data_IF_122558391778
#
_entry.id   IF_122558391778
#
_cell.length_a   1.000
_cell.length_b   1.000
_cell.length_c   1.000
_cell.angle_alpha   90.00
_cell.angle_beta   90.00
_cell.angle_gamma   90.00
#
_symmetry.space_group_name_H-M   'P 1'
#
loop_
_entity.id
_entity.type
_entity.pdbx_description
1 polymer ?
#
# COMPACT_ATOMS: atom_id res chain seq x y z
N UNK A 1 -4.11 48.72 22.87
CA UNK A 1 -4.70 50.09 23.41
C UNK A 1 -4.85 50.51 22.15
N UNK A 2 -6.20 51.66 21.24
CA UNK A 2 -7.59 51.19 21.84
C UNK A 2 -8.76 50.86 20.39
N UNK A 3 -9.29 49.88 20.31
CA UNK A 3 -9.80 48.42 20.43
C UNK A 3 -11.12 49.29 20.80
N UNK A 4 -12.45 48.32 20.27
CA UNK A 4 -13.70 48.51 20.89
C UNK A 4 -14.73 48.58 19.49
N UNK A 5 -15.82 47.70 18.93
CA UNK A 5 -17.24 47.62 18.82
C UNK A 5 -17.68 48.89 17.60
N UNK A 6 -18.54 48.22 16.91
CA UNK A 6 -19.93 48.98 16.91
C UNK A 6 -20.64 47.69 16.94
N UNK A 7 -22.17 47.63 17.98
CA UNK A 7 -22.88 46.81 18.01
C UNK A 7 -24.43 47.45 18.42
N UNK A 8 -25.33 47.45 17.55
CA UNK A 8 -26.91 48.25 18.25
C UNK A 8 -27.49 47.57 16.83
N UNK A 9 -28.84 46.73 16.52
CA UNK A 9 -29.71 46.20 17.35
C UNK A 9 -30.98 47.44 17.60
N UNK A 10 -32.12 46.49 16.85
CA UNK A 10 -33.88 46.20 17.06
C UNK A 10 -34.36 47.73 16.80
N UNK A 11 -35.51 47.63 16.17
CA UNK A 11 -36.84 47.55 16.70
C UNK A 11 -37.94 47.34 15.51
N UNK A 12 -38.94 46.19 15.52
CA UNK A 12 -40.58 46.26 15.44
C UNK A 12 -40.78 46.54 14.03
N UNK A 13 -41.84 45.97 13.61
CA UNK A 13 -43.08 45.80 12.37
C UNK A 13 -44.28 46.06 12.80
N UNK A 14 -44.74 46.38 11.46
CA UNK A 14 -45.93 45.59 10.96
C UNK A 14 -46.35 45.08 9.54
N UNK A 15 -46.83 44.77 9.04
CA UNK A 15 -48.36 44.06 8.95
C UNK A 15 -48.53 42.82 7.96
N UNK A 16 -49.07 41.52 8.84
CA UNK A 16 -50.42 41.56 8.64
C UNK A 16 -51.17 40.88 7.11
N UNK A 17 -51.73 39.77 7.12
CA UNK A 17 -52.90 39.24 6.27
C UNK A 17 -52.92 37.51 6.81
N UNK A 18 -53.95 36.77 7.23
CA UNK A 18 -53.78 35.67 7.60
C UNK A 18 -55.34 34.87 7.38
N UNK A 19 -55.17 33.44 6.76
CA UNK A 19 -56.23 32.68 6.55
C UNK A 19 -55.42 31.50 6.92
N UNK A 20 -55.76 30.38 8.08
CA UNK A 20 -56.58 29.55 8.20
C UNK A 20 -56.72 28.15 7.73
N UNK A 21 -56.81 26.73 7.99
CA UNK A 21 -57.10 26.83 9.49
C UNK A 21 -56.88 24.98 9.81
N UNK A 22 -56.54 24.89 10.87
CA UNK A 22 -56.48 23.12 11.32
C UNK A 22 -55.90 22.14 10.73
N UNK A 23 -55.62 20.85 11.05
CA UNK A 23 -55.51 20.55 12.75
C UNK A 23 -54.57 19.23 12.73
N UNK A 24 -53.37 18.75 14.03
CA UNK A 24 -53.20 17.74 14.88
C UNK A 24 -52.50 16.71 13.25
N UNK A 25 -51.11 16.50 13.93
CA UNK A 25 -50.65 15.34 14.75
C UNK A 25 -49.20 15.34 15.44
N UNK A 26 -49.14 14.83 16.64
CA UNK A 26 -48.02 14.85 17.04
C UNK A 26 -47.32 13.93 16.69
N UNK A 27 -45.59 13.73 16.15
CA UNK A 27 -45.14 12.83 15.95
C UNK A 27 -43.48 13.36 16.94
N UNK A 28 -42.92 11.98 17.55
CA UNK A 28 -42.41 12.42 18.59
C UNK A 28 -40.58 12.58 17.85
N UNK A 29 -40.02 13.16 18.55
CA UNK A 29 -38.78 13.92 18.29
C UNK A 29 -37.88 12.80 18.46
N UNK A 30 -36.62 12.44 17.45
CA UNK A 30 -36.19 11.11 17.29
C UNK A 30 -35.14 11.54 18.36
N UNK A 31 -34.90 10.50 19.28
CA UNK A 31 -34.02 10.38 20.71
C UNK A 31 -33.00 10.15 19.95
N UNK A 32 -31.28 10.75 20.31
CA UNK A 32 -30.48 10.44 19.94
C UNK A 32 -30.00 9.50 19.52
N UNK A 33 -29.21 8.62 18.71
CA UNK A 33 -28.87 7.47 18.84
C UNK A 33 -27.75 6.83 19.04
N UNK A 34 -28.19 5.89 19.50
CA UNK A 34 -27.81 4.82 20.34
C UNK A 34 -26.18 4.39 20.09
N UNK A 35 -25.22 3.87 20.71
CA UNK A 35 -23.52 3.57 20.60
C UNK A 35 -24.14 2.48 19.20
N UNK A 36 -24.49 1.64 19.48
CA UNK A 36 -24.96 0.36 19.11
C UNK A 36 -25.30 0.38 17.40
N UNK A 37 -25.45 1.37 17.00
CA UNK A 37 -26.20 1.50 15.74
C UNK A 37 -24.62 2.13 14.71
N UNK A 38 -24.01 3.01 15.19
CA UNK A 38 -22.49 3.15 14.89
C UNK A 38 -22.25 1.68 14.57
N UNK A 39 -22.08 0.61 15.39
CA UNK A 39 -21.08 -0.71 14.70
C UNK A 39 -21.76 -1.60 14.03
N UNK A 40 -22.89 -1.86 13.95
CA UNK A 40 -24.06 -2.33 12.63
C UNK A 40 -23.70 -1.44 11.18
N UNK A 41 -23.79 -0.03 11.48
CA UNK A 41 -23.85 0.75 10.31
C UNK A 41 -22.22 0.35 9.76
N UNK A 42 -20.87 0.73 10.67
CA UNK A 42 -19.91 0.33 10.31
C UNK A 42 -19.90 -1.05 9.62
N UNK A 43 -19.94 -2.09 10.24
CA UNK A 43 -20.13 -3.64 9.51
C UNK A 43 -20.60 -3.15 8.42
N UNK A 44 -22.02 -2.81 7.92
CA UNK A 44 -22.18 -2.44 6.53
C UNK A 44 -21.91 -1.88 5.64
N UNK A 45 -21.19 -0.65 5.77
CA UNK A 45 -20.61 0.00 5.21
C UNK A 45 -18.99 -0.61 4.87
N UNK A 46 -18.28 -1.59 5.36
CA UNK A 46 -17.00 -2.17 5.09
C UNK A 46 -17.49 -3.70 4.57
N UNK A 47 -18.63 -4.17 4.24
CA UNK A 47 -19.28 -5.46 3.97
C UNK A 47 -19.55 -4.88 2.62
N UNK A 48 -20.61 -3.53 2.18
CA UNK A 48 -20.24 -2.86 0.79
C UNK A 48 -19.07 -2.71 0.21
N UNK A 49 -17.99 -2.05 0.95
CA UNK A 49 -17.01 -1.82 0.55
C UNK A 49 -16.00 -3.09 -0.18
N UNK A 50 -16.17 -4.23 0.62
CA UNK A 50 -15.88 -5.81 0.47
C UNK A 50 -15.90 -6.00 -0.88
N UNK A 51 -17.52 -6.08 -0.81
CA UNK A 51 -18.06 -6.87 -2.04
C UNK A 51 -18.18 -5.81 -3.52
N UNK A 52 -18.44 -4.56 -3.07
CA UNK A 52 -17.68 -3.75 -4.02
C UNK A 52 -16.82 -3.85 -4.88
N UNK A 53 -15.42 -4.42 -4.10
CA UNK A 53 -13.87 -4.31 -4.77
C UNK A 53 -13.78 -5.79 -5.32
N UNK A 54 -15.08 -6.65 -4.83
CA UNK A 54 -14.80 -8.20 -4.68
C UNK A 54 -13.72 -8.66 -4.08
N UNK A 55 -13.85 -8.38 -3.10
CA UNK A 55 -12.62 -9.15 -1.74
C UNK A 55 -12.65 -10.49 -1.66
N UNK A 56 -13.39 -10.97 -1.58
CA UNK A 56 -14.19 -12.28 -1.04
C UNK A 56 -13.81 -13.39 -1.79
N UNK A 57 -13.30 -12.45 -3.39
CA UNK A 57 -13.07 -13.09 -4.35
C UNK A 57 -11.50 -13.58 -4.73
N UNK A 58 -10.80 -12.00 -4.77
CA UNK A 58 -9.32 -11.42 -4.20
C UNK A 58 -8.77 -12.62 -3.12
N UNK A 59 -9.37 -12.26 -2.30
CA UNK A 59 -8.71 -12.97 -1.07
C UNK A 59 -8.72 -14.82 -1.33
N UNK A 60 -9.79 -15.47 -1.62
CA UNK A 60 -9.37 -16.13 -2.09
C UNK A 60 -8.45 -16.97 -3.23
N UNK A 61 -7.74 -16.15 -4.02
CA UNK A 61 -6.56 -16.38 -4.97
C UNK A 61 -5.55 -16.06 -3.93
N UNK A 62 -5.43 -15.02 -3.59
CA UNK A 62 -4.47 -14.52 -2.36
C UNK A 62 -4.10 -15.74 -1.48
N UNK A 63 -5.13 -16.52 -0.95
CA UNK A 63 -5.00 -17.34 0.03
C UNK A 63 -4.72 -18.95 -0.08
N UNK A 64 -4.82 -19.45 -1.82
CA UNK A 64 -4.67 -20.74 -2.07
C UNK A 64 -2.81 -21.01 -1.96
N UNK A 65 -2.21 -21.82 -1.32
CA UNK A 65 -1.01 -22.24 -1.31
C UNK A 65 -1.19 -22.84 -2.82
N UNK A 66 -1.11 -22.54 -3.99
CA UNK A 66 -0.92 -23.49 -5.07
C UNK A 66 0.73 -24.03 -5.27
N UNK A 67 1.64 -23.14 -4.72
CA UNK A 67 2.96 -24.00 -4.61
C UNK A 67 3.47 -23.67 -3.22
N UNK A 68 3.30 -24.89 -2.17
CA UNK A 68 3.35 -25.02 -0.93
C UNK A 68 5.18 -24.52 -0.60
N UNK A 69 5.61 -25.23 -1.22
CA UNK A 69 7.19 -25.08 -0.60
C UNK A 69 7.83 -23.56 -1.06
N UNK A 70 7.15 -22.88 -2.10
CA UNK A 70 7.30 -21.25 -2.21
C UNK A 70 7.17 -20.48 -1.34
N UNK A 71 8.44 -20.20 0.01
CA UNK A 71 8.53 -19.47 0.66
C UNK A 71 7.22 -17.96 0.26
N UNK A 72 7.86 -17.83 -0.37
CA UNK A 72 7.22 -16.11 -0.56
C UNK A 72 5.85 -16.02 -1.99
N UNK A 73 5.31 -17.57 -1.71
CA UNK A 73 3.88 -17.46 -2.93
C UNK A 73 3.06 -16.38 -1.84
N UNK A 74 2.38 -16.41 -0.63
CA UNK A 74 1.96 -15.67 0.16
C UNK A 74 2.30 -13.98 -0.07
N UNK A 75 3.39 -13.74 -0.69
CA UNK A 75 3.26 -12.14 -0.59
C UNK A 75 3.48 -12.16 -2.22
N UNK A 76 4.40 -12.54 -3.07
CA UNK A 76 4.60 -12.46 -4.55
C UNK A 76 3.13 -12.87 -5.22
N UNK A 77 2.19 -13.52 -4.99
CA UNK A 77 1.20 -13.86 -5.41
C UNK A 77 -0.06 -12.71 -5.41
N UNK A 78 -0.20 -11.98 -4.24
CA UNK A 78 -0.85 -10.57 -4.23
C UNK A 78 -0.07 -9.43 -4.97
N UNK A 79 1.61 -9.42 -5.19
CA UNK A 79 2.36 -8.36 -5.25
C UNK A 79 1.92 -8.22 -7.23
N UNK A 80 1.95 -9.48 -7.68
CA UNK A 80 2.05 -10.09 -9.10
C UNK A 80 0.66 -9.71 -9.55
N UNK A 81 -0.51 -10.07 -8.84
CA UNK A 81 -1.62 -9.74 -9.28
C UNK A 81 -2.04 -8.40 -9.19
N UNK A 82 -1.16 -7.24 -8.45
CA UNK A 82 -1.31 -6.39 -7.78
C UNK A 82 -0.87 -5.68 -9.82
N UNK A 83 0.24 -5.93 -9.94
CA UNK A 83 1.29 -5.46 -11.10
C UNK A 83 0.02 -5.84 -12.31
N UNK A 84 -0.30 -6.95 -12.42
CA UNK A 84 -1.21 -7.33 -13.53
C UNK A 84 -2.78 -6.43 -13.70
N UNK A 85 -3.04 -5.57 -12.70
CA UNK A 85 -4.32 -4.69 -12.51
C UNK A 85 -4.03 -3.83 -13.00
N UNK A 86 -2.23 -3.19 -12.66
CA UNK A 86 -1.43 -1.76 -12.98
C UNK A 86 -1.46 -1.68 -14.63
N UNK A 87 -0.73 -2.94 -15.24
CA UNK A 87 -1.00 -3.37 -17.15
C UNK A 87 -2.70 -2.69 -17.88
N UNK A 88 -3.99 -3.41 -16.80
CA UNK A 88 -5.07 -3.30 -17.03
C UNK A 88 -5.55 -1.64 -16.71
N UNK A 89 -4.75 -1.55 -15.66
CA UNK A 89 -5.37 0.27 -15.21
C UNK A 89 -4.41 1.13 -16.69
N UNK A 90 -3.08 0.87 -17.02
CA UNK A 90 -2.53 1.57 -18.06
C UNK A 90 -3.40 1.43 -19.18
N UNK A 91 -4.10 0.08 -19.92
CA UNK A 91 -5.03 -0.19 -21.14
C UNK A 91 -6.05 0.71 -21.04
N UNK A 92 -6.95 1.16 -19.89
CA UNK A 92 -8.03 1.86 -19.73
C UNK A 92 -7.91 3.32 -19.59
N UNK A 93 -6.93 3.78 -19.01
CA UNK A 93 -6.60 5.14 -18.88
C UNK A 93 -5.79 5.92 -20.19
N UNK A 94 -5.45 5.10 -20.93
CA UNK A 94 -4.38 5.82 -22.32
C UNK A 94 -5.67 5.28 -23.35
N UNK A 95 -6.64 4.31 -23.37
CA UNK A 95 -7.66 4.52 -23.92
C UNK A 95 -9.04 5.01 -23.58
N UNK A 96 -8.89 5.92 -22.58
CA UNK A 96 -10.12 6.75 -22.12
C UNK A 96 -10.32 7.78 -23.40
N UNK A 97 -11.45 7.86 -23.77
CA UNK A 97 -11.82 8.79 -25.00
C UNK A 97 -12.32 10.10 -24.62
N UNK A 98 -12.30 10.36 -23.61
CA UNK A 98 -12.57 11.71 -22.98
C UNK A 98 -11.82 13.07 -23.67
N UNK A 99 -11.55 13.61 -24.34
CA UNK A 99 -10.83 15.27 -24.59
C UNK A 99 -10.00 15.91 -23.89
N UNK A 100 -10.11 15.77 -22.27
CA UNK A 100 -9.74 16.15 -21.18
C UNK A 100 -8.93 15.42 -19.92
N UNK A 101 -9.24 14.39 -20.21
CA UNK A 101 -8.48 13.10 -19.48
C UNK A 101 -6.84 13.46 -19.40
N UNK A 102 -6.39 13.82 -18.30
CA UNK A 102 -4.44 14.01 -18.90
C UNK A 102 -4.32 12.63 -19.04
N UNK A 103 -3.77 12.27 -20.11
CA UNK A 103 -3.32 10.39 -20.71
C UNK A 103 -2.05 10.84 -20.18
N UNK A 104 -1.37 11.83 -20.11
CA UNK A 104 0.19 12.17 -19.76
C UNK A 104 0.63 11.76 -18.77
N UNK A 105 -0.10 12.85 -17.75
CA UNK A 105 0.38 12.37 -16.02
C UNK A 105 -0.53 10.87 -15.76
N UNK A 106 -1.55 10.59 -16.15
CA UNK A 106 -2.12 9.23 -16.39
C UNK A 106 -0.86 8.15 -16.42
N UNK A 107 -0.11 8.53 -17.77
CA UNK A 107 1.10 7.47 -18.53
C UNK A 107 2.44 7.66 -17.07
N UNK A 108 2.74 8.37 -17.01
CA UNK A 108 3.53 9.28 -15.92
C UNK A 108 3.71 8.18 -14.40
N UNK A 109 2.47 8.22 -14.14
CA UNK A 109 1.83 8.04 -12.79
C UNK A 109 1.65 6.28 -12.65
N UNK A 110 0.92 5.75 -13.99
CA UNK A 110 1.26 4.67 -13.98
C UNK A 110 2.34 3.55 -14.55
N UNK A 111 3.08 3.90 -14.92
CA UNK A 111 4.81 3.91 -15.02
C UNK A 111 5.71 3.92 -13.98
N UNK A 112 5.08 4.67 -12.91
CA UNK A 112 6.04 5.15 -11.23
C UNK A 112 5.45 3.78 -10.55
N UNK A 113 4.01 3.58 -10.59
CA UNK A 113 3.59 2.63 -9.66
C UNK A 113 3.54 1.07 -10.49
N UNK A 114 3.69 1.24 -11.64
CA UNK A 114 4.68 -0.15 -12.00
C UNK A 114 5.92 -0.55 -12.23
N UNK A 115 6.81 0.69 -12.26
CA UNK A 115 8.30 0.49 -11.90
C UNK A 115 8.50 0.08 -10.22
N UNK A 116 7.44 0.83 -9.29
CA UNK A 116 7.55 0.62 -7.89
C UNK A 116 7.32 -0.88 -7.83
N UNK A 117 6.13 -1.48 -8.00
CA UNK A 117 5.71 -3.08 -8.09
C UNK A 117 6.84 -3.43 -8.43
N UNK A 118 7.60 -3.36 -9.60
CA UNK A 118 8.91 -4.13 -10.03
C UNK A 118 9.85 -4.01 -8.67
N UNK A 119 10.29 -3.37 -8.17
CA UNK A 119 11.27 -2.87 -7.53
C UNK A 119 11.03 -4.10 -6.46
N UNK A 120 9.95 -3.70 -5.62
CA UNK A 120 9.20 -4.70 -4.53
C UNK A 120 9.26 -6.17 -4.65
N UNK A 121 8.88 -6.59 -5.89
CA UNK A 121 8.34 -7.82 -6.39
C UNK A 121 10.13 -8.40 -6.18
N UNK A 122 10.89 -7.67 -7.11
CA UNK A 122 12.57 -7.82 -7.11
C UNK A 122 13.29 -8.04 -6.17
N UNK A 123 12.68 -7.14 -5.05
CA UNK A 123 13.37 -7.15 -3.55
C UNK A 123 12.58 -8.08 -2.32
N UNK A 124 11.72 -8.91 -2.78
CA UNK A 124 10.92 -10.04 -2.18
C UNK A 124 11.91 -10.97 -2.84
N UNK A 125 11.95 -11.45 -4.35
CA UNK A 125 12.69 -12.23 -4.61
C UNK A 125 14.10 -12.35 -4.62
N UNK A 126 14.76 -11.34 -4.20
CA UNK A 126 16.52 -10.97 -4.08
C UNK A 126 16.38 -11.70 -2.96
N UNK A 127 15.60 -12.29 -1.39
CA UNK A 127 15.69 -12.87 -0.27
C UNK A 127 15.29 -14.50 -1.14
N UNK A 128 15.01 -14.78 -2.17
CA UNK A 128 14.84 -16.39 -2.45
C UNK A 128 16.02 -17.21 -2.60
N UNK A 129 16.48 -18.26 -2.26
CA UNK A 129 17.48 -18.93 -2.17
C UNK A 129 16.87 -20.00 -3.84
N UNK A 130 18.22 -20.27 -4.35
CA UNK A 130 18.19 -20.70 -5.74
C UNK A 130 17.23 -21.90 -5.66
N UNK A 131 15.64 -22.25 -5.81
CA UNK A 131 15.69 -23.56 -6.33
C UNK A 131 14.82 -23.15 -5.30
N UNK A 132 14.65 -22.46 -4.15
CA UNK A 132 13.38 -22.47 -2.91
C UNK A 132 11.50 -22.80 -3.43
N UNK A 133 11.44 -23.53 -4.35
CA UNK A 133 9.67 -24.16 -4.58
C UNK A 133 9.17 -23.03 -5.85
N UNK A 134 9.68 -22.01 -6.06
CA UNK A 134 9.11 -21.18 -7.04
C UNK A 134 8.90 -22.02 -8.53
N UNK A 135 7.89 -21.66 -9.08
CA UNK A 135 7.44 -22.20 -9.94
C UNK A 135 7.88 -21.68 -11.45
N UNK A 136 9.06 -22.26 -11.86
CA UNK A 136 10.44 -21.82 -12.98
C UNK A 136 9.89 -22.35 -13.81
N UNK A 137 10.26 -22.43 -15.18
CA UNK A 137 10.54 -22.92 -16.47
C UNK A 137 11.93 -22.91 -17.38
N UNK A 138 12.54 -23.54 -17.06
CA UNK A 138 13.60 -23.70 -17.47
C UNK A 138 14.39 -23.41 -19.51
N UNK A 139 14.65 -22.91 -19.63
CA UNK A 139 15.14 -22.43 -20.84
C UNK A 139 15.65 -23.23 -21.87
N UNK A 140 16.68 -24.06 -21.25
CA UNK A 140 17.57 -25.04 -21.79
C UNK A 140 16.56 -26.40 -22.62
N UNK A 141 15.46 -26.65 -22.60
CA UNK A 141 14.91 -27.41 -22.65
C UNK A 141 15.05 -27.55 -24.64
N UNK A 142 15.91 -28.74 -24.71
CA UNK A 142 15.81 -29.05 -26.40
C UNK A 142 14.58 -29.95 -27.13
N UNK A 143 13.83 -30.25 -26.11
CA UNK A 143 12.28 -30.89 -26.66
C UNK A 143 11.20 -30.74 -26.58
N UNK A 144 11.17 -29.72 -27.14
CA UNK A 144 9.59 -29.56 -27.28
C UNK A 144 9.42 -28.88 -29.12
N UNK A 145 9.05 -30.29 -29.84
CA UNK A 145 8.56 -29.71 -30.85
C UNK A 145 7.94 -27.93 -31.14
N UNK A 146 8.29 -27.24 -32.20
CA UNK A 146 8.00 -26.32 -33.12
C UNK A 146 6.59 -26.07 -33.71
N UNK A 147 5.57 -25.47 -33.00
CA UNK A 147 4.36 -25.33 -33.44
C UNK A 147 4.08 -24.05 -34.11
N UNK A 148 4.57 -24.61 -35.70
CA UNK A 148 4.36 -23.76 -36.41
C UNK A 148 3.27 -22.76 -36.92
N UNK A 149 2.32 -22.88 -35.89
CA UNK A 149 1.17 -22.18 -36.22
C UNK A 149 0.40 -21.27 -35.33
N UNK A 150 0.59 -19.86 -35.47
CA UNK A 150 -1.08 -18.56 -35.50
C UNK A 150 -0.51 -17.91 -34.11
N UNK A 151 0.43 -18.27 -33.47
CA UNK A 151 0.74 -17.10 -32.07
C UNK A 151 1.66 -15.92 -32.60
N UNK A 152 1.04 -14.52 -32.21
CA UNK A 152 1.98 -14.03 -33.08
C UNK A 152 2.60 -12.93 -31.73
N UNK A 153 3.09 -13.77 -31.09
CA UNK A 153 3.72 -12.99 -29.54
C UNK A 153 5.17 -13.39 -29.81
N UNK A 154 6.16 -13.01 -29.67
CA UNK A 154 7.95 -12.81 -30.09
C UNK A 154 8.74 -13.91 -28.73
N UNK A 155 8.96 -15.12 -29.32
CA UNK A 155 9.61 -15.88 -29.00
C UNK A 155 11.34 -15.40 -29.80
N UNK A 156 11.80 -14.70 -28.59
CA UNK A 156 13.06 -14.23 -28.48
C UNK A 156 14.33 -15.51 -28.25
N UNK A 157 15.05 -15.51 -29.38
CA UNK A 157 16.06 -16.33 -29.49
C UNK A 157 17.51 -16.16 -29.48
N UNK A 158 17.75 -16.07 -27.59
CA UNK A 158 19.02 -15.44 -27.88
C UNK A 158 20.26 -16.63 -27.40
N UNK A 159 21.59 -16.00 -28.15
CA UNK A 159 22.53 -16.80 -27.97
C UNK A 159 23.59 -16.16 -26.56
N UNK A 160 23.67 -16.88 -25.50
CA UNK A 160 24.80 -16.23 -24.70
C UNK A 160 26.33 -16.40 -25.30
N UNK A 161 27.29 -15.22 -24.93
CA UNK A 161 28.67 -15.54 -25.75
C UNK A 161 29.13 -16.11 -24.85
N UNK A 162 29.57 -17.30 -25.77
CA UNK A 162 30.34 -18.54 -25.28
C UNK A 162 29.59 -19.23 -24.89
N UNK A 163 28.41 -19.93 -24.77
CA UNK A 163 27.44 -20.83 -25.21
C UNK A 163 27.25 -21.61 -26.82
N UNK A 164 26.90 -22.70 -27.03
CA UNK A 164 26.69 -23.33 -28.08
C UNK A 164 24.55 -23.17 -28.02
N UNK A 165 23.69 -23.43 -26.50
CA UNK A 165 23.13 -23.31 -26.70
C UNK A 165 21.95 -21.88 -26.96
N UNK A 166 20.81 -22.50 -27.69
CA UNK A 166 19.94 -21.19 -27.83
C UNK A 166 18.50 -21.16 -26.91
N UNK A 167 18.74 -19.69 -26.05
CA UNK A 167 17.98 -19.47 -25.07
C UNK A 167 16.58 -18.68 -25.52
N UNK A 168 15.55 -19.58 -25.26
CA UNK A 168 14.01 -19.09 -25.68
C UNK A 168 13.38 -18.20 -24.99
N UNK A 169 13.22 -17.37 -25.16
CA UNK A 169 12.49 -16.42 -23.98
C UNK A 169 11.03 -16.86 -23.79
N UNK A 170 10.33 -16.99 -22.69
CA UNK A 170 9.05 -17.74 -22.82
C UNK A 170 8.10 -16.62 -22.20
N UNK A 171 7.53 -15.70 -23.05
CA UNK A 171 6.52 -14.66 -22.21
C UNK A 171 5.48 -15.08 -21.86
N UNK A 172 5.02 -14.77 -20.78
CA UNK A 172 3.56 -15.10 -20.17
C UNK A 172 2.51 -15.02 -21.22
N UNK A 173 1.07 -15.79 -21.57
CA UNK A 173 0.11 -15.81 -22.50
C UNK A 173 -1.04 -15.04 -21.98
N UNK A 174 -0.95 -15.15 -20.75
CA UNK A 174 -1.89 -14.60 -19.24
C UNK A 174 -1.85 -12.94 -19.40
N UNK A 175 -0.93 -12.45 -19.31
CA UNK A 175 -0.27 -11.35 -18.90
C UNK A 175 -0.99 -10.09 -19.74
N UNK A 176 -1.08 -8.90 -19.43
CA UNK A 176 -1.32 -7.98 -20.52
C UNK A 176 -0.45 -7.01 -20.80
N UNK A 177 0.73 -7.15 -20.22
CA UNK A 177 2.44 -6.66 -20.60
C UNK A 177 2.70 -7.10 -21.92
N UNK A 178 2.42 -7.49 -21.82
CA UNK A 178 3.15 -8.22 -23.81
C UNK A 178 2.50 -8.12 -24.62
N UNK A 179 0.84 -7.65 -24.65
CA UNK A 179 -0.18 -7.25 -25.04
C UNK A 179 -0.29 -5.68 -24.99
N UNK A 180 0.23 -4.45 -23.50
CA UNK A 180 0.60 -3.36 -23.98
C UNK A 180 1.83 -2.63 -25.10
N UNK A 181 2.93 -3.40 -25.46
CA UNK A 181 4.03 -3.54 -25.94
C UNK A 181 3.08 -3.66 -27.49
N UNK A 182 2.07 -4.57 -27.89
CA UNK A 182 1.85 -4.74 -29.08
C UNK A 182 0.88 -3.43 -29.41
N UNK A 183 0.69 -2.10 -28.94
CA UNK A 183 -0.27 -1.20 -29.03
C UNK A 183 0.39 0.07 -29.30
N UNK A 184 0.10 0.69 -29.96
CA UNK A 184 1.34 1.95 -30.37
C UNK A 184 0.99 3.42 -28.95
N UNK A 185 -0.32 3.04 -28.35
CA UNK A 185 -0.88 3.96 -27.44
C UNK A 185 0.08 3.83 -26.24
N UNK A 186 0.79 2.08 -25.98
CA UNK A 186 1.41 2.01 -24.74
C UNK A 186 2.40 1.12 -25.14
N UNK A 187 2.64 1.25 -25.96
CA UNK A 187 4.50 0.88 -26.28
C UNK A 187 5.41 1.28 -25.68
N UNK A 188 5.31 2.45 -25.59
CA UNK A 188 6.83 3.15 -24.83
C UNK A 188 6.49 3.16 -23.63
N UNK A 189 5.15 2.91 -22.65
CA UNK A 189 5.10 2.83 -21.13
C UNK A 189 5.78 0.92 -21.03
N UNK A 190 5.00 -0.02 -21.89
CA UNK A 190 5.17 -1.16 -22.11
C UNK A 190 6.72 -1.55 -22.17
N UNK A 191 7.24 -1.08 -22.78
CA UNK A 191 8.92 -1.22 -23.00
C UNK A 191 9.53 -0.90 -21.92
N UNK A 192 9.54 0.30 -21.51
CA UNK A 192 10.31 0.58 -20.16
C UNK A 192 10.20 -0.25 -19.18
N UNK A 193 8.84 -0.34 -18.67
CA UNK A 193 8.55 -1.56 -18.18
C UNK A 193 9.30 -2.45 -17.67
N UNK A 194 8.97 -3.29 -18.97
CA UNK A 194 9.50 -4.56 -19.57
C UNK A 194 11.40 -4.27 -19.01
N UNK A 195 12.12 -2.72 -19.52
CA UNK A 195 13.48 -2.65 -19.20
C UNK A 195 13.56 -2.65 -17.89
N UNK A 196 12.94 -1.94 -16.45
CA UNK A 196 12.77 -2.06 -15.09
C UNK A 196 12.73 -3.27 -14.66
N UNK A 197 11.87 -4.61 -15.44
CA UNK A 197 11.62 -5.75 -15.17
C UNK A 197 13.17 -6.57 -15.04
N UNK A 198 13.92 -6.34 -16.85
CA UNK A 198 15.33 -6.98 -16.66
C UNK A 198 15.92 -6.06 -15.96
N UNK A 199 15.84 -4.63 -15.39
CA UNK A 199 16.91 -4.25 -14.06
C UNK A 199 16.61 -4.76 -13.20
N UNK A 200 15.93 -4.50 -12.30
CA UNK A 200 15.52 -5.06 -11.41
C UNK A 200 15.79 -6.90 -11.17
N UNK A 201 15.02 -7.42 -11.63
CA UNK A 201 15.53 -9.01 -11.44
C UNK A 201 16.26 -9.44 -11.91
N UNK A 202 17.40 -8.83 -12.08
CA UNK A 202 19.10 -9.14 -12.69
C UNK A 202 19.78 -9.88 -11.34
N UNK A 203 18.93 -9.47 -10.21
CA UNK A 203 19.54 -10.21 -8.84
C UNK A 203 18.54 -10.90 -8.20
N UNK A 204 17.37 -11.33 -8.84
CA UNK A 204 16.89 -12.35 -8.87
C UNK A 204 17.16 -14.08 -8.89
N UNK A 205 16.77 -15.06 -8.48
CA UNK A 205 17.21 -16.29 -8.90
C UNK A 205 16.10 -16.73 -10.67
N UNK A 206 15.51 -15.73 -10.90
CA UNK A 206 14.76 -16.08 -12.02
C UNK A 206 13.87 -14.64 -12.54
N UNK A 207 13.71 -14.64 -13.82
CA UNK A 207 12.91 -13.65 -13.81
C UNK A 207 11.29 -13.66 -14.14
N UNK A 208 10.65 -12.91 -14.32
CA UNK A 208 9.37 -12.65 -14.47
C UNK A 208 8.14 -13.56 -15.48
N UNK A 209 9.08 -13.25 -16.80
CA UNK A 209 8.64 -13.89 -18.03
C UNK A 209 7.58 -13.15 -18.63
N UNK A 210 7.64 -11.66 -18.64
CA UNK A 210 6.14 -10.75 -19.07
C UNK A 210 6.87 -10.04 -20.47
N UNK A 211 8.05 -10.39 -21.25
CA UNK A 211 8.39 -9.80 -22.50
C UNK A 211 9.57 -8.71 -22.08
N UNK A 212 10.05 -9.12 -20.75
CA UNK A 212 11.60 -8.45 -20.75
C UNK A 212 12.50 -9.59 -21.35
N UNK A 213 13.79 -8.91 -22.06
CA UNK A 213 14.54 -9.78 -22.80
C UNK A 213 15.62 -11.02 -21.72
N UNK A 214 15.65 -11.07 -20.64
CA UNK A 214 16.27 -11.65 -20.08
C UNK A 214 17.68 -11.94 -20.52
N UNK A 215 18.78 -10.95 -20.62
CA UNK A 215 19.89 -11.27 -20.60
C UNK A 215 21.10 -11.87 -20.11
N UNK A 216 20.94 -12.44 -18.75
CA UNK A 216 20.91 -13.29 -18.19
C UNK A 216 20.42 -14.54 -18.48
N UNK A 217 19.52 -15.01 -19.00
CA UNK A 217 19.40 -16.41 -19.27
C UNK A 217 18.50 -17.40 -18.34
N UNK A 218 18.09 -16.19 -17.39
CA UNK A 218 17.69 -16.69 -16.20
C UNK A 218 16.40 -17.68 -16.42
N UNK A 219 15.86 -18.74 -15.35
CA UNK A 219 14.58 -19.19 -16.22
C UNK A 219 13.73 -18.22 -15.38
N UNK A 220 12.34 -18.50 -16.17
CA UNK A 220 11.05 -17.99 -16.30
C UNK A 220 10.15 -18.15 -15.29
N UNK A 221 9.42 -17.04 -14.39
CA UNK A 221 8.49 -17.68 -13.40
C UNK A 221 7.68 -18.01 -14.41
N UNK A 222 6.82 -19.37 -13.64
CA UNK A 222 5.43 -19.46 -14.69
C UNK A 222 4.39 -18.94 -14.22
N UNK A 223 4.55 -17.54 -14.98
CA UNK A 223 3.55 -16.31 -14.55
C UNK A 223 1.79 -16.56 -14.84
N UNK A 224 1.47 -17.48 -15.84
CA UNK A 224 0.51 -17.94 -15.81
C UNK A 224 -0.30 -19.11 -15.24
N UNK A 225 0.45 -19.32 -14.42
CA UNK A 225 0.83 -20.38 -13.30
C UNK A 225 0.17 -19.79 -12.07
N UNK A 226 0.96 -18.94 -11.64
CA UNK A 226 0.79 -17.87 -10.63
C UNK A 226 -0.28 -17.18 -10.59
N UNK A 227 -0.58 -16.31 -11.54
CA UNK A 227 -2.01 -15.42 -11.96
C UNK A 227 -3.52 -16.54 -12.42
N UNK A 228 -4.03 -16.53 -11.48
CA UNK A 228 -5.40 -17.37 -11.93
C UNK A 228 -6.21 -15.93 -12.30
N UNK A 229 -5.73 -15.28 -13.00
CA UNK A 229 -6.34 -14.08 -13.72
C UNK A 229 -8.04 -14.32 -14.01
N UNK A 230 -9.02 -13.33 -13.89
CA UNK A 230 -10.14 -13.17 -13.86
C UNK A 230 -10.42 -11.75 -14.26
N UNK A 231 -11.49 -11.25 -14.98
CA UNK A 231 -11.90 -10.01 -15.12
C UNK A 231 -12.47 -9.47 -14.13
N UNK A 232 -12.15 -8.17 -14.07
CA UNK A 232 -12.11 -6.78 -13.01
C UNK A 232 -12.41 -6.00 -14.05
N UNK A 233 -13.76 -5.13 -13.81
CA UNK A 233 -14.04 -3.90 -14.70
C UNK A 233 -13.48 -2.57 -14.03
N UNK A 234 -13.34 -1.96 -14.56
CA UNK A 234 -12.14 -0.28 -14.55
C UNK A 234 -12.59 0.26 -13.44
N UNK A 235 -13.63 0.50 -12.52
CA UNK A 235 -13.83 1.00 -11.83
C UNK A 235 -12.78 0.88 -10.52
N UNK A 236 -12.47 -0.38 -10.33
CA UNK A 236 -12.08 -0.66 -9.16
C UNK A 236 -10.48 -1.25 -9.00
N UNK A 237 -9.52 -0.19 -10.22
CA UNK A 237 -8.45 -0.95 -10.37
C UNK A 237 -6.97 -0.45 -9.28
N UNK A 238 -7.24 0.94 -8.85
CA UNK A 238 -6.98 1.63 -7.71
C UNK A 238 -6.80 0.79 -6.84
N UNK A 239 -8.38 0.55 -6.14
CA UNK A 239 -8.37 0.10 -4.58
C UNK A 239 -7.66 -1.42 -5.24
N UNK A 240 -8.34 -2.45 -5.98
CA UNK A 240 -8.24 -3.65 -5.76
C UNK A 240 -6.24 -3.68 -6.18
N UNK A 241 -5.44 -2.52 -6.30
CA UNK A 241 -3.94 -2.56 -6.49
C UNK A 241 -3.33 -2.44 -4.89
N UNK A 242 -4.49 -1.34 -4.21
CA UNK A 242 -4.05 -1.13 -2.91
C UNK A 242 -4.37 -2.30 -2.03
N UNK A 243 -5.61 -2.84 -1.91
CA UNK A 243 -6.21 -4.07 -0.97
C UNK A 243 -4.78 -5.28 -1.37
N UNK A 244 -4.36 -5.49 -2.43
CA UNK A 244 -3.40 -6.80 -2.91
C UNK A 244 -2.07 -6.08 -1.96
N UNK A 245 -1.98 -4.98 -2.06
CA UNK A 245 -0.33 -4.52 -1.15
C UNK A 245 -0.81 -4.23 -0.08
N UNK A 246 -1.67 -4.02 0.63
CA UNK A 246 -2.50 -4.17 2.20
C UNK A 246 -2.05 -5.74 2.66
N UNK A 247 -2.30 -6.68 1.55
CA UNK A 247 -2.16 -8.03 1.70
C UNK A 247 -0.77 -8.57 1.87
N UNK A 248 0.05 -7.79 1.18
CA UNK A 248 1.42 -7.75 1.09
C UNK A 248 1.88 -7.33 2.59
N UNK A 249 1.76 -5.97 3.09
CA UNK A 249 2.03 -5.46 4.02
C UNK A 249 1.56 -6.26 5.38
N UNK A 250 0.29 -6.75 5.01
CA UNK A 250 -0.05 -8.10 6.13
C UNK A 250 0.84 -9.20 6.41
N UNK A 251 1.82 -10.13 5.52
CA UNK A 251 1.96 -10.71 5.31
C UNK A 251 3.89 -10.08 5.63
N UNK A 252 4.18 -9.08 5.46
CA UNK A 252 5.35 -8.54 5.43
C UNK A 252 5.48 -8.14 7.43
N UNK A 253 4.58 -7.77 7.94
CA UNK A 253 4.17 -7.86 9.25
C UNK A 253 4.61 -8.78 9.76
N UNK A 254 3.83 -10.15 9.52
CA UNK A 254 4.17 -11.17 9.87
C UNK A 254 5.49 -11.83 10.31
N UNK A 255 6.29 -11.84 9.10
CA UNK A 255 7.61 -11.82 8.97
C UNK A 255 8.41 -11.43 9.91
N UNK A 256 8.01 -9.94 10.21
CA UNK A 256 9.07 -8.99 11.01
C UNK A 256 8.59 -9.85 12.29
N UNK A 257 7.37 -10.35 12.62
CA UNK A 257 7.23 -10.96 14.06
C UNK A 257 8.51 -12.43 14.04
N UNK A 258 8.29 -12.95 13.42
CA UNK A 258 9.12 -14.34 13.24
C UNK A 258 10.29 -14.16 13.13
N UNK A 259 10.75 -13.22 12.49
CA UNK A 259 11.91 -12.47 12.24
C UNK A 259 13.01 -11.94 14.00
N UNK A 260 11.88 -11.48 14.20
CA UNK A 260 12.52 -10.71 15.92
C UNK A 260 12.43 -11.76 17.32
N UNK A 261 11.34 -12.82 16.76
CA UNK A 261 11.42 -13.76 17.71
C UNK A 261 12.28 -15.04 17.45
N UNK A 262 12.97 -14.82 16.35
CA UNK A 262 14.35 -15.76 15.79
C UNK A 262 15.19 -15.02 15.98
N UNK A 263 15.03 -13.51 16.75
CA UNK A 263 16.35 -12.65 16.74
C UNK A 263 17.15 -12.67 15.54
N UNK A 264 16.76 -13.10 14.30
CA UNK A 264 17.72 -12.42 13.13
C UNK A 264 16.64 -10.87 12.84
N UNK A 265 17.56 -10.27 13.30
CA UNK A 265 17.44 -8.69 13.30
C UNK A 265 17.95 -8.23 11.72
N UNK A 266 18.83 -8.71 11.02
CA UNK A 266 19.23 -8.53 9.67
C UNK A 266 17.68 -8.75 8.85
N UNK A 267 16.58 -9.66 8.66
CA UNK A 267 15.85 -10.53 8.19
C UNK A 267 14.35 -9.68 8.76
N UNK A 268 14.65 -8.75 10.25
CA UNK A 268 13.37 -8.18 10.41
C UNK A 268 13.95 -6.80 9.75
N UNK A 269 15.51 -6.12 10.05
CA UNK A 269 15.42 -4.82 9.46
C UNK A 269 14.92 -4.90 8.10
N UNK A 270 15.44 -5.80 6.90
CA UNK A 270 15.30 -5.81 5.43
C UNK A 270 13.44 -5.98 5.31
N UNK A 271 13.03 -6.75 6.37
CA UNK A 271 11.26 -6.46 6.71
C UNK A 271 10.78 -5.50 6.68
N UNK A 272 11.14 -4.58 8.13
CA UNK A 272 10.75 -3.70 7.83
C UNK A 272 11.07 -2.50 6.75
N UNK A 273 12.77 -2.84 6.45
CA UNK A 273 12.21 -1.81 4.70
C UNK A 273 10.92 -2.12 3.84
N UNK A 274 10.94 -3.29 3.27
CA UNK A 274 9.65 -4.02 2.79
C UNK A 274 8.21 -2.90 3.17
N UNK A 275 8.28 -3.43 4.00
CA UNK A 275 7.28 -2.54 4.79
C UNK A 275 6.94 -1.15 4.38
N UNK A 276 8.32 -0.46 4.83
CA UNK A 276 8.30 1.27 4.51
C UNK A 276 7.93 1.49 3.23
N UNK A 277 8.68 0.67 1.97
CA UNK A 277 8.04 0.74 1.00
C UNK A 277 7.06 0.65 0.53
N UNK A 278 6.42 -0.15 1.14
CA UNK A 278 4.86 -0.60 0.97
C UNK A 278 3.80 0.38 1.19
N UNK A 279 4.14 1.01 2.72
CA UNK A 279 3.03 2.00 2.95
C UNK A 279 3.04 3.48 2.14
N UNK A 280 4.72 3.38 1.49
CA UNK A 280 4.81 4.42 0.33
C UNK A 280 4.52 4.12 -1.11
N UNK A 281 4.43 2.87 -0.90
CA UNK A 281 3.79 2.32 -2.73
C UNK A 281 2.60 2.76 -2.35
N UNK A 282 1.10 2.25 -1.23
CA UNK A 282 -0.07 2.86 -1.09
C UNK A 282 -0.33 4.11 -1.49
N UNK A 283 0.48 4.90 -0.72
CA UNK A 283 0.03 6.53 -0.84
C UNK A 283 0.28 6.88 -2.77
N UNK A 284 1.17 5.86 -3.27
CA UNK A 284 1.46 6.58 -4.55
C UNK A 284 0.08 6.16 -5.53
N UNK A 285 -0.85 4.76 -4.86
CA UNK A 285 -1.87 4.65 -5.46
C UNK A 285 -2.99 5.21 -4.97
N UNK A 286 -3.17 5.54 -3.84
CA UNK A 286 -4.03 6.72 -3.46
C UNK A 286 -4.20 7.83 -4.37
N UNK A 287 -2.95 8.51 -4.44
CA UNK A 287 -2.59 9.98 -5.33
C UNK A 287 -3.67 9.45 -6.74
N UNK A 288 -3.67 8.20 -7.42
CA UNK A 288 -3.74 8.12 -8.46
C UNK A 288 -5.42 8.77 -8.33
N UNK A 289 -5.95 8.69 -7.43
CA UNK A 289 -7.78 8.85 -7.40
C UNK A 289 -8.01 10.71 -7.17
N UNK A 290 -6.48 11.14 -7.58
CA UNK A 290 -6.65 12.82 -7.74
C UNK A 290 -6.32 12.94 -9.44
N UNK A 291 -6.33 12.19 -10.17
CA UNK A 291 -6.65 11.87 -11.71
C UNK A 291 -7.55 11.39 -12.14
N UNK A 292 -8.82 11.10 -11.29
CA UNK A 292 -10.11 10.33 -11.32
C UNK A 292 -10.53 11.75 -12.07
N UNK A 293 -11.48 11.36 -12.90
CA UNK A 293 -12.61 12.43 -13.32
C UNK A 293 -13.38 12.47 -12.44
N UNK A 294 -14.41 13.83 -11.71
CA UNK A 294 -14.99 14.11 -10.83
C UNK A 294 -16.10 13.39 -10.53
N UNK A 295 -16.94 13.23 -11.50
CA UNK A 295 -18.06 12.39 -12.32
C UNK A 295 -17.80 11.21 -11.55
N UNK A 296 -16.71 10.18 -11.99
CA UNK A 296 -16.51 9.08 -11.67
C UNK A 296 -16.32 8.96 -10.24
N UNK A 297 -15.41 9.86 -9.42
CA UNK A 297 -15.52 10.10 -8.47
C UNK A 297 -16.78 10.15 -7.23
N UNK A 298 -18.00 10.86 -7.83
CA UNK A 298 -19.12 11.16 -7.55
C UNK A 298 -20.09 9.64 -7.64
N UNK A 299 -19.74 8.94 -8.67
CA UNK A 299 -20.35 7.93 -9.12
C UNK A 299 -20.01 6.95 -7.60
N UNK A 300 -18.55 6.53 -7.89
CA UNK A 300 -17.89 5.81 -6.90
C UNK A 300 -18.30 6.04 -5.72
N UNK A 301 -18.55 7.37 -4.95
CA UNK A 301 -19.13 7.79 -3.40
C UNK A 301 -20.31 7.31 -3.47
N UNK A 302 -21.32 7.12 -4.55
CA UNK A 302 -22.59 6.72 -4.62
C UNK A 302 -22.78 6.08 -5.05
N UNK A 303 -22.19 4.40 -5.00
CA UNK A 303 -22.12 3.30 -5.35
C UNK A 303 -21.67 2.19 -3.72
N UNK A 304 -20.73 3.55 -3.20
CA UNK A 304 -20.03 3.09 -1.72
C UNK A 304 -20.93 3.47 -0.98
N UNK A 305 -22.29 4.18 -1.50
CA UNK A 305 -22.49 4.81 0.07
C UNK A 305 -22.35 5.50 0.83
N UNK A 306 -21.32 6.69 0.38
CA UNK A 306 -20.89 7.84 1.23
C UNK A 306 -21.65 8.78 1.38
N UNK A 307 -22.54 8.89 2.69
CA UNK A 307 -23.36 10.00 2.70
C UNK A 307 -22.73 11.21 3.47
N UNK A 308 -23.06 12.43 3.42
CA UNK A 308 -22.60 13.81 3.75
C UNK A 308 -22.91 14.07 5.02
N UNK A 309 -24.63 13.28 5.16
CA UNK A 309 -25.61 14.12 6.38
C UNK A 309 -25.37 13.67 7.71
N UNK A 310 -24.78 12.56 8.21
CA UNK A 310 -24.67 11.01 9.14
C UNK A 310 -23.01 10.48 9.75
N UNK A 311 -22.16 11.82 9.74
CA UNK A 311 -21.05 11.27 10.16
C UNK A 311 -20.26 9.74 9.99
N UNK A 312 -20.29 9.52 8.53
CA UNK A 312 -19.65 8.73 7.72
C UNK A 312 -18.14 8.51 8.06
N UNK A 313 -17.68 7.32 8.29
CA UNK A 313 -16.55 6.93 8.46
C UNK A 313 -15.62 7.04 7.40
N UNK A 314 -14.08 7.84 6.57
CA UNK A 314 -13.58 8.01 5.85
C UNK A 314 -13.03 6.53 4.88
N UNK A 315 -13.52 6.61 3.94
CA UNK A 315 -13.23 5.53 2.80
C UNK A 315 -12.45 4.63 2.76
N UNK A 316 -10.85 5.14 3.09
CA UNK A 316 -9.94 4.36 3.45
C UNK A 316 -10.34 3.32 4.71
N UNK A 317 -11.24 3.69 6.04
CA UNK A 317 -11.60 3.31 6.99
C UNK A 317 -12.24 2.49 7.03
N UNK A 318 -13.00 1.94 5.68
CA UNK A 318 -13.74 0.65 5.56
C UNK A 318 -12.78 -0.93 4.70
N UNK A 319 -11.48 -0.56 4.35
CA UNK A 319 -10.95 -1.62 4.26
C UNK A 319 -10.35 -1.74 5.93
N UNK A 320 -10.83 -3.39 5.70
CA UNK A 320 -10.58 -4.12 6.87
C UNK A 320 -8.67 -4.73 7.17
N UNK A 321 -8.44 -4.59 5.84
CA UNK A 321 -7.49 -4.87 6.12
C UNK A 321 -5.98 -3.73 6.13
N UNK A 322 -6.45 -2.41 5.96
CA UNK A 322 -6.00 -1.32 5.98
C UNK A 322 -5.86 -0.78 7.49
N UNK A 323 -6.58 -1.26 8.27
CA UNK A 323 -7.03 -0.72 9.77
C UNK A 323 -5.88 -2.01 10.87
N UNK A 324 -6.05 -3.07 10.10
CA UNK A 324 -5.09 -4.07 10.66
C UNK A 324 -3.77 -3.90 10.20
N UNK A 325 -3.53 -3.51 9.07
CA UNK A 325 -1.84 -3.66 9.02
C UNK A 325 -1.52 -2.23 9.63
N UNK A 326 -2.16 -0.56 10.08
CA UNK A 326 -2.20 0.17 10.39
C UNK A 326 -1.62 -0.20 12.28
N UNK A 327 -2.87 -0.84 12.91
CA UNK A 327 -2.86 -0.85 14.29
C UNK A 327 -1.82 -2.03 14.24
N UNK A 328 -1.05 -3.30 13.75
CA UNK A 328 -0.04 -4.38 13.91
C UNK A 328 1.45 -3.37 13.58
N UNK A 329 1.81 -2.31 12.42
CA UNK A 329 2.74 -0.95 12.41
C UNK A 329 2.93 -0.59 13.59
N UNK A 330 1.77 -0.30 13.81
CA UNK A 330 1.81 0.37 15.34
C UNK A 330 2.22 -0.16 16.68
N UNK A 331 2.04 -1.53 16.58
CA UNK A 331 2.01 -2.37 17.80
C UNK A 331 3.75 -2.99 17.87
N UNK A 332 4.20 -2.91 16.81
CA UNK A 332 5.87 -3.42 16.45
C UNK A 332 6.69 -2.18 17.91
N UNK A 333 5.83 -1.35 18.44
CA UNK A 333 6.88 -0.49 19.52
C UNK A 333 6.80 -1.78 20.34
N UNK A 334 5.89 -2.72 20.63
CA UNK A 334 5.77 -3.76 21.87
C UNK A 334 7.62 -4.79 21.70
N UNK A 335 7.88 -4.96 20.90
CA UNK A 335 8.94 -5.49 20.30
C UNK A 335 10.28 -4.84 20.82
N UNK A 336 10.29 -3.41 20.75
CA UNK A 336 11.27 -2.74 20.61
C UNK A 336 11.98 -3.20 22.31
N UNK A 337 11.73 -3.13 23.62
CA UNK A 337 12.63 -3.24 24.71
C UNK A 337 13.26 -5.06 24.49
N UNK A 338 12.27 -5.87 23.57
CA UNK A 338 12.63 -7.13 23.74
C UNK A 338 14.30 -7.13 22.63
N UNK A 339 14.16 -6.14 21.71
CA UNK A 339 15.35 -6.20 20.52
C UNK A 339 16.66 -5.48 21.65
N UNK A 340 15.96 -4.28 22.51
CA UNK A 340 16.95 -3.97 23.51
C UNK A 340 17.17 -4.84 24.63
N UNK A 341 16.82 -6.19 24.61
CA UNK A 341 17.10 -6.80 25.90
C UNK A 341 16.32 -6.14 27.25
N UNK A 342 16.24 -5.20 27.27
CA UNK A 342 15.27 -4.40 28.58
C UNK A 342 14.17 -5.03 28.83
N UNK A 343 13.91 -5.25 30.35
CA UNK A 343 12.40 -5.68 30.76
C UNK A 343 11.85 -4.43 30.29
N UNK A 344 10.31 -4.30 30.77
CA UNK A 344 9.23 -3.42 30.25
C UNK A 344 9.02 -3.02 31.52
N UNK A 345 9.64 -1.42 32.22
CA UNK A 345 8.29 -0.61 32.72
C UNK A 345 6.75 -0.74 31.81
N UNK A 346 5.89 -0.67 33.03
CA UNK A 346 4.90 -0.32 32.21
C UNK A 346 4.42 0.96 31.57
N UNK A 347 5.26 1.86 31.67
CA UNK A 347 5.14 3.12 31.91
C UNK A 347 5.92 3.83 30.75
N UNK A 348 6.75 2.95 30.01
CA UNK A 348 7.57 3.21 29.02
C UNK A 348 8.78 4.24 29.46
N UNK A 349 9.77 3.19 30.14
CA UNK A 349 10.51 3.96 31.48
C UNK A 349 11.66 4.15 30.70
N UNK A 350 12.61 5.25 31.44
CA UNK A 350 14.06 5.66 31.21
C UNK A 350 15.06 4.11 30.81
N UNK A 351 14.99 3.28 31.22
CA UNK A 351 15.63 1.72 30.64
C UNK A 351 15.89 1.88 29.31
N UNK A 352 14.68 1.94 28.84
CA UNK A 352 14.76 1.30 26.71
C UNK A 352 15.21 2.53 26.48
N UNK A 353 15.39 4.24 27.27
CA UNK A 353 16.05 4.95 26.03
C UNK A 353 17.72 4.91 26.61
N UNK A 354 17.59 4.47 27.53
CA UNK A 354 19.40 4.47 28.22
C UNK A 354 20.47 3.31 27.85
N UNK A 355 19.45 2.54 27.01
CA UNK A 355 19.75 1.28 26.72
C UNK A 355 20.15 1.42 24.73
N UNK A 356 19.10 2.27 24.63
CA UNK A 356 19.40 3.03 22.95
C UNK A 356 20.47 3.45 23.07
N UNK A 357 20.43 4.49 24.04
CA UNK A 357 21.76 5.15 24.04
C UNK A 357 22.91 4.86 24.37
N UNK A 358 23.05 3.27 24.73
CA UNK A 358 24.53 2.96 24.67
C UNK A 358 24.54 1.93 23.74
N UNK A 359 23.57 1.22 22.99
CA UNK A 359 23.38 0.06 21.85
C UNK A 359 24.16 1.56 20.08
N UNK A 360 23.44 3.16 20.18
CA UNK A 360 23.78 3.68 19.70
C UNK A 360 25.47 4.27 19.60
N UNK A 361 25.96 4.05 20.88
CA UNK A 361 27.07 4.53 21.27
C UNK A 361 28.85 3.72 21.19
N UNK A 362 28.16 2.41 21.51
CA UNK A 362 29.36 1.46 21.32
C UNK A 362 29.29 0.83 20.16
N UNK A 363 30.18 0.43 19.72
CA UNK A 363 30.70 -0.91 18.21
C UNK A 363 30.52 -2.03 19.43
N UNK A 364 29.34 -2.56 19.40
CA UNK A 364 28.93 -3.54 20.03
C UNK A 364 28.82 -4.84 18.80
N UNK A 365 29.67 -5.84 18.92
CA UNK A 365 29.74 -7.12 17.45
C UNK A 365 28.22 -7.41 17.45
N UNK A 366 27.63 -7.35 16.27
CA UNK A 366 26.46 -7.63 15.83
C UNK A 366 25.42 -6.52 15.88
N UNK A 367 25.52 -5.14 16.97
CA UNK A 367 24.65 -4.30 17.20
C UNK A 367 24.26 -3.31 15.88
N UNK A 368 25.13 -3.45 15.01
CA UNK A 368 24.61 -2.67 13.63
C UNK A 368 23.01 -3.23 13.15
N UNK A 369 23.13 -4.62 12.91
CA UNK A 369 21.73 -5.13 12.89
C UNK A 369 20.66 -4.50 13.80
N UNK A 370 20.59 -4.89 15.16
CA UNK A 370 19.94 -4.30 16.07
C UNK A 370 19.50 -2.38 15.57
N UNK A 371 20.47 -1.30 15.52
CA UNK A 371 20.30 -0.33 14.84
C UNK A 371 19.61 -0.21 13.56
N UNK A 372 20.22 -0.68 12.71
CA UNK A 372 19.01 -0.97 11.40
C UNK A 372 17.67 -1.00 11.56
N UNK A 373 17.48 -1.90 12.20
CA UNK A 373 16.30 -2.56 12.73
C UNK A 373 15.36 -1.51 13.37
N UNK A 374 16.12 -0.90 14.45
CA UNK A 374 14.94 0.19 15.44
C UNK A 374 15.54 1.42 14.43
N UNK A 375 16.03 1.49 13.31
CA UNK A 375 15.87 2.69 12.35
C UNK A 375 14.45 2.92 11.56
N UNK A 376 14.09 1.48 10.99
CA UNK A 376 13.65 0.96 10.02
C UNK A 376 12.28 0.89 10.40
N UNK A 377 12.43 0.88 12.31
CA UNK A 377 10.85 0.99 12.77
C UNK A 377 10.45 1.96 12.93
N UNK A 378 11.45 3.11 13.23
CA UNK A 378 10.93 4.52 13.05
C UNK A 378 10.65 4.88 11.82
N UNK A 379 11.06 4.43 10.48
CA UNK A 379 10.87 4.98 9.08
C UNK A 379 9.50 4.24 8.70
N UNK A 380 8.97 3.41 9.17
CA UNK A 380 7.41 2.50 9.29
C UNK A 380 6.68 3.47 9.55
N UNK A 381 6.88 3.73 11.05
CA UNK A 381 5.85 4.76 11.79
C UNK A 381 5.75 6.21 10.85
N UNK A 382 6.71 6.33 10.38
CA UNK A 382 7.08 7.99 9.59
C UNK A 382 6.23 7.53 8.21
N UNK A 383 6.19 6.57 7.66
CA UNK A 383 5.40 6.21 6.39
C UNK A 383 3.67 5.87 6.31
N UNK A 384 3.09 5.06 7.50
CA UNK A 384 2.45 5.35 8.51
C UNK A 384 1.76 6.68 8.42
N UNK A 385 2.09 6.92 9.25
CA UNK A 385 1.59 8.70 9.09
C UNK A 385 2.00 9.79 8.02
N UNK A 386 2.75 9.47 7.30
CA UNK A 386 2.50 10.03 6.13
C UNK A 386 1.35 9.94 5.37
N UNK A 387 1.01 8.35 5.02
CA UNK A 387 -0.05 7.90 4.29
C UNK A 387 -1.46 8.39 4.64
N UNK A 388 -1.43 8.53 5.81
CA UNK A 388 -2.43 9.55 6.48
C UNK A 388 -2.70 10.98 6.25
N UNK A 389 -1.57 11.11 6.67
CA UNK A 389 -1.50 12.80 6.33
C UNK A 389 -1.95 13.22 4.59
N UNK A 390 -1.23 12.23 3.87
CA UNK A 390 -1.55 12.42 2.46
C UNK A 390 -3.45 12.08 2.03
N UNK A 391 -3.64 10.55 2.50
CA UNK A 391 -4.92 10.89 2.30
C UNK A 391 -5.85 11.37 2.77
N UNK A 392 -5.71 12.56 3.83
CA UNK A 392 -6.37 13.04 4.03
C UNK A 392 -6.30 14.45 3.01
N UNK A 393 -5.06 15.09 2.31
CA UNK A 393 -5.34 15.89 1.37
C UNK A 393 -5.97 15.39 -0.23
N UNK A 394 -5.85 14.30 -0.61
CA UNK A 394 -6.58 13.13 -1.79
C UNK A 394 -8.32 13.67 -1.21
N UNK A 395 -8.28 13.29 -0.04
CA UNK A 395 -10.10 13.42 0.32
C UNK A 395 -10.46 14.91 0.41
N UNK A 396 -9.90 16.13 0.62
CA UNK A 396 -9.72 17.11 0.82
C UNK A 396 -9.97 17.51 -0.66
N UNK A 397 -9.23 17.27 -1.58
CA UNK A 397 -9.46 17.67 -3.16
C UNK A 397 -10.20 17.02 -3.83
N UNK A 398 -11.05 15.44 -3.47
CA UNK A 398 -11.71 15.10 -4.06
C UNK A 398 -13.37 15.59 -3.87
N UNK A 399 -13.66 15.38 -2.29
CA UNK A 399 -14.51 15.79 -1.84
C UNK A 399 -14.64 17.40 -1.19
N UNK A 400 -13.92 17.80 -1.07
CA UNK A 400 -14.04 18.94 -0.76
C UNK A 400 -13.50 19.22 0.84
N UNK A 401 -13.11 20.50 1.17
CA UNK A 401 -13.48 20.43 2.57
C UNK A 401 -14.40 20.58 3.56
N UNK A 402 -15.59 20.71 3.21
CA UNK A 402 -16.64 20.70 3.67
C UNK A 402 -16.84 19.11 3.83
N UNK A 403 -16.71 18.41 3.16
CA UNK A 403 -17.02 17.03 3.48
C UNK A 403 -16.07 15.94 4.50
N UNK A 404 -14.81 16.52 3.78
CA UNK A 404 -13.27 15.60 4.09
C UNK A 404 -13.21 16.20 5.58
N UNK A 405 -13.57 17.67 5.63
CA UNK A 405 -13.53 18.09 7.23
C UNK A 405 -14.49 17.05 8.16
N UNK A 406 -15.33 16.53 7.80
CA UNK A 406 -16.53 15.50 8.46
C UNK A 406 -17.55 16.00 9.56
N UNK A 407 -17.90 17.33 9.02
CA UNK A 407 -18.89 17.87 10.23
C UNK A 407 -19.42 18.05 11.70
N UNK A 408 -18.41 18.14 12.28
CA UNK A 408 -18.59 18.09 13.56
C UNK A 408 -17.43 19.60 14.28
N UNK A 409 -19.02 20.19 14.88
CA UNK A 409 -18.07 21.56 15.48
C UNK A 409 -17.62 21.22 17.08
N UNK A 410 -17.15 19.96 17.47
CA UNK A 410 -17.22 19.73 18.73
C UNK A 410 -16.06 18.36 18.63
N UNK A 411 -15.55 18.23 18.16
CA UNK A 411 -14.18 17.26 18.05
C UNK A 411 -13.37 17.27 16.92
N UNK A 412 -11.66 16.22 16.86
CA UNK A 412 -10.95 16.30 15.64
C UNK A 412 -11.74 14.80 14.90
N UNK A 413 -10.79 15.12 13.78
CA UNK A 413 -11.27 14.37 12.63
C UNK A 413 -10.73 12.86 12.68
N UNK A 414 -11.30 11.85 12.91
CA UNK A 414 -10.04 10.45 12.88
C UNK A 414 -8.91 10.68 11.81
N UNK A 415 -8.71 11.08 10.76
CA UNK A 415 -7.64 10.80 10.34
C UNK A 415 -6.08 11.89 10.52
N UNK A 416 -6.85 13.01 11.27
CA UNK A 416 -6.21 14.12 12.03
C UNK A 416 -5.91 13.04 13.40
N UNK A 417 -6.70 12.76 14.20
CA UNK A 417 -6.08 12.06 15.15
C UNK A 417 -4.81 11.00 14.87
N UNK A 418 -5.14 9.94 13.87
CA UNK A 418 -4.54 9.24 13.20
C UNK A 418 -2.91 9.80 12.96
N UNK A 419 -2.39 10.76 12.32
CA UNK A 419 -1.20 11.24 12.19
C UNK A 419 -0.69 11.92 13.11
N UNK A 420 -1.23 12.60 14.18
CA UNK A 420 -1.22 13.54 14.59
C UNK A 420 -0.69 12.82 16.35
N UNK A 421 -1.29 11.20 16.30
CA UNK A 421 -0.99 10.81 17.32
C UNK A 421 0.72 10.89 17.80
N UNK A 422 1.10 10.81 19.32
CA UNK A 422 2.38 11.06 19.96
C UNK A 422 3.04 9.74 18.90
N UNK A 423 4.67 9.99 18.96
CA UNK A 423 5.27 9.06 18.40
C UNK A 423 5.31 7.37 19.03
N UNK A 424 5.31 6.41 18.02
CA UNK A 424 5.37 5.42 17.97
C UNK A 424 6.25 5.16 19.60
N UNK A 425 7.56 5.26 18.81
CA UNK A 425 8.73 4.66 19.54
C UNK A 425 9.71 5.99 20.22
N UNK A 426 8.79 6.61 21.23
CA UNK A 426 9.08 7.76 22.17
C UNK A 426 10.78 7.96 22.77
N UNK A 427 11.30 6.64 23.25
CA UNK A 427 12.42 6.23 23.91
C UNK A 427 12.98 6.17 22.79
N UNK A 428 13.19 6.04 21.82
CA UNK A 428 14.35 5.88 20.94
C UNK A 428 14.48 7.35 20.23
N UNK A 429 13.34 8.16 20.51
CA UNK A 429 13.48 9.41 19.79
C UNK A 429 13.72 10.37 20.68
N UNK A 430 13.88 10.12 22.18
CA UNK A 430 14.42 10.64 23.55
C UNK A 430 16.11 10.16 23.21
N UNK A 431 16.54 9.10 23.12
CA UNK A 431 17.77 8.22 22.88
C UNK A 431 18.74 9.32 21.71
N UNK A 432 17.85 9.82 20.50
CA UNK A 432 18.53 10.55 19.28
C UNK A 432 19.05 11.81 20.45
N UNK A 433 17.88 12.66 21.02
CA UNK A 433 18.13 13.62 21.65
C UNK A 433 18.98 13.92 22.47
N UNK A 434 19.63 12.59 23.72
CA UNK A 434 20.49 12.69 24.61
C UNK A 434 22.07 12.01 24.35
N UNK A 435 21.98 11.58 22.97
CA UNK A 435 23.02 10.84 22.52
C UNK A 435 24.50 11.64 22.95
N UNK A 436 24.78 12.95 22.24
CA UNK A 436 25.71 14.04 22.70
C UNK A 436 25.79 14.18 23.87
N UNK A 437 25.14 14.35 24.80
CA UNK A 437 24.90 14.63 26.09
C UNK A 437 25.37 13.57 26.60
N UNK A 438 25.30 12.22 26.44
CA UNK A 438 25.70 10.66 26.69
C UNK A 438 27.29 10.63 26.60
N UNK A 439 27.45 11.29 25.05
CA UNK A 439 28.80 11.11 24.72
C UNK A 439 29.83 11.83 25.67
N UNK A 440 29.56 13.22 26.15
CA UNK A 440 30.30 13.73 26.37
C UNK A 440 30.57 13.31 28.01
N UNK A 441 29.58 12.75 28.74
CA UNK A 441 29.64 12.55 30.23
C UNK A 441 30.06 10.97 30.56
N UNK A 442 30.54 10.32 29.33
CA UNK A 442 31.64 9.41 29.37
C UNK A 442 32.57 9.54 28.78
N UNK A 443 33.24 10.12 28.17
CA UNK A 443 34.40 10.92 27.81
C UNK A 443 34.96 11.59 29.12
N UNK A 444 34.29 12.13 29.51
CA UNK A 444 34.10 13.27 30.85
C UNK A 444 34.76 12.01 32.59
N UNK A 445 34.61 10.68 31.97
CA UNK A 445 34.72 9.46 33.03
C UNK A 445 36.52 8.79 33.13
N UNK A 446 37.15 9.05 31.85
CA UNK A 446 38.89 8.60 31.98
C UNK A 446 39.49 9.74 32.32
#
# INVERSE_FOLDING_TARGET
>A
MVDLDWKAKTVVAPEISLANLSSRNHAPIPSPTRLGDRSNSFHSATLAYEQYLRLPELAKLWTSRDFPDWRSEPLLKPALQALEITFRFISIALSDPRPYADRREWCRRLESLACRQVELIAAVCEAEEPGAGAPTSDLSSPKRIIPRAGSSFSQEVWKLPGSAEAVVNRTSESSLLPRLAAWDKSEAIADKIQMEIECQMRRCPFTLGLGEPNLTGKPNLEYDRALRNRENESLFAAHQILESWIRVASRILIRIGEAIDGRDWGSAASDCWLLERTWKLLSEIEDLLMLMDPDDFLRLKSQLGIRTESGSETLCFRSTGLIEITRSSKDLKKRVPEILQVEVDPKGGPRVQEAAMKLFHHEIDGGDQKIHLLQALTAVEAAVKRFFFGYRQMAVAAMGSLEAGGSRAIGSDPLTELFMEPPYFPSLDAAKTFLGDFWHREHGRL
#
